data_IF_046745886573
#
_entry.id   IF_046745886573
#
_cell.length_a   1.000
_cell.length_b   1.000
_cell.length_c   1.000
_cell.angle_alpha   90.00
_cell.angle_beta   90.00
_cell.angle_gamma   90.00
#
_symmetry.space_group_name_H-M   'P 1'
#
loop_
_entity.id
_entity.type
_entity.pdbx_description
1 polymer ?
#
# COMPACT_ATOMS: atom_id res chain seq x y z
N UNK A 1 18.09 -14.40 -33.25
CA UNK A 1 17.15 -13.04 -32.24
C UNK A 1 16.51 -13.14 -31.06
N UNK A 2 15.70 -14.60 -31.59
CA UNK A 2 14.83 -15.02 -30.36
C UNK A 2 15.62 -15.85 -28.96
N UNK A 3 16.70 -16.00 -29.14
CA UNK A 3 17.53 -16.03 -27.92
C UNK A 3 18.09 -14.89 -27.47
N UNK A 4 18.49 -13.87 -27.75
CA UNK A 4 18.62 -12.66 -27.34
C UNK A 4 17.89 -12.28 -26.58
N UNK A 5 16.38 -12.02 -27.16
CA UNK A 5 15.51 -11.50 -26.38
C UNK A 5 15.22 -12.62 -25.02
N UNK A 6 14.56 -14.03 -25.36
CA UNK A 6 14.99 -14.78 -24.22
C UNK A 6 16.06 -14.89 -23.16
N UNK A 7 17.10 -14.15 -23.17
CA UNK A 7 18.06 -13.79 -22.25
C UNK A 7 17.70 -12.75 -21.38
N UNK A 8 17.59 -11.53 -22.04
CA UNK A 8 16.74 -10.74 -21.40
C UNK A 8 15.66 -10.47 -21.03
N UNK A 9 14.79 -10.90 -21.30
CA UNK A 9 13.81 -11.33 -20.45
C UNK A 9 14.09 -12.04 -19.44
N UNK A 10 14.36 -12.92 -18.83
CA UNK A 10 15.57 -13.89 -17.66
C UNK A 10 16.16 -12.65 -16.78
N UNK A 11 17.13 -12.30 -17.52
CA UNK A 11 17.46 -11.37 -16.79
C UNK A 11 16.95 -10.15 -15.88
N UNK A 12 15.90 -9.41 -16.79
CA UNK A 12 14.70 -8.21 -15.83
C UNK A 12 13.43 -9.08 -15.37
N UNK A 13 13.63 -10.11 -15.12
CA UNK A 13 12.55 -11.11 -14.63
C UNK A 13 11.23 -10.57 -13.39
N UNK A 14 12.66 -9.75 -12.37
CA UNK A 14 11.97 -9.12 -12.00
C UNK A 14 11.24 -7.73 -12.02
N UNK A 15 11.63 -7.61 -13.11
CA UNK A 15 10.39 -6.38 -13.61
C UNK A 15 9.16 -6.53 -14.18
N UNK A 16 9.29 -8.03 -14.18
CA UNK A 16 7.25 -8.42 -14.68
C UNK A 16 6.84 -9.14 -13.44
N UNK A 17 7.64 -8.87 -12.36
CA UNK A 17 6.84 -9.24 -11.04
C UNK A 17 5.82 -8.23 -10.62
N UNK A 18 4.85 -9.05 -9.95
CA UNK A 18 3.47 -8.42 -9.36
C UNK A 18 3.87 -7.82 -8.16
N UNK A 19 5.12 -7.90 -7.87
CA UNK A 19 5.41 -7.53 -6.16
C UNK A 19 5.81 -6.30 -6.38
N UNK A 20 5.47 -5.22 -5.59
CA UNK A 20 5.38 -3.56 -5.33
C UNK A 20 7.06 -3.68 -4.73
N UNK A 21 7.57 -3.21 -5.56
CA UNK A 21 9.17 -2.63 -5.19
C UNK A 21 9.70 -1.33 -4.48
N UNK A 22 10.64 -1.30 -3.30
CA UNK A 22 10.71 -0.59 -2.28
C UNK A 22 12.62 0.28 -2.63
N UNK A 23 12.44 1.46 -2.18
CA UNK A 23 13.57 1.92 -2.43
C UNK A 23 14.03 2.51 -1.59
N UNK A 24 15.60 2.97 -1.19
CA UNK A 24 15.85 3.53 0.28
C UNK A 24 16.49 4.68 -0.09
N UNK A 25 16.83 5.35 -1.53
CA UNK A 25 17.34 6.37 -2.37
C UNK A 25 16.60 7.88 -1.61
N UNK A 26 14.82 7.89 -1.60
CA UNK A 26 14.36 8.98 -0.99
C UNK A 26 13.94 8.58 -0.31
N UNK A 27 13.23 9.22 0.50
CA UNK A 27 12.20 9.23 1.25
C UNK A 27 11.30 10.59 0.83
N UNK A 28 9.66 10.36 0.72
CA UNK A 28 9.05 11.27 0.63
C UNK A 28 8.96 12.00 1.55
N UNK A 29 8.89 13.57 1.93
CA UNK A 29 8.03 14.03 3.17
C UNK A 29 7.07 15.19 2.57
N UNK A 30 5.56 15.08 3.16
CA UNK A 30 4.71 15.62 2.97
C UNK A 30 4.55 17.21 3.93
N UNK A 31 4.87 18.20 3.14
CA UNK A 31 4.85 19.50 4.15
C UNK A 31 3.22 20.22 4.06
N UNK A 32 2.74 19.92 5.31
CA UNK A 32 1.62 20.40 5.74
C UNK A 32 1.47 22.05 6.39
N UNK A 33 2.38 22.36 6.49
CA UNK A 33 2.38 23.78 6.46
C UNK A 33 2.07 24.16 8.25
N UNK A 34 1.16 24.90 8.09
CA UNK A 34 0.18 25.55 9.77
C UNK A 34 -0.84 24.46 9.86
N UNK A 35 -1.45 23.44 8.73
CA UNK A 35 -2.26 23.17 9.29
C UNK A 35 -2.67 22.55 10.26
N UNK A 36 -3.63 22.23 11.08
CA UNK A 36 -3.97 21.42 12.13
C UNK A 36 -4.74 20.04 11.70
N UNK A 37 -3.77 19.04 12.73
CA UNK A 37 -4.29 17.38 12.54
C UNK A 37 -5.79 17.39 12.12
N UNK A 38 -6.33 16.69 11.21
CA UNK A 38 -7.56 16.35 11.12
C UNK A 38 -7.91 15.23 11.44
N UNK A 39 -8.52 14.61 11.96
CA UNK A 39 -9.31 13.26 12.68
C UNK A 39 -10.71 12.86 12.87
N UNK A 40 -10.80 11.60 11.99
CA UNK A 40 -12.19 11.78 11.37
C UNK A 40 -12.85 9.82 11.85
N UNK A 41 -13.58 9.53 12.69
CA UNK A 41 -14.15 8.48 12.76
C UNK A 41 -14.37 7.33 11.45
N UNK A 42 -14.39 5.97 12.17
CA UNK A 42 -14.31 5.53 11.19
C UNK A 42 -16.04 4.60 10.93
N UNK A 43 -16.29 4.58 9.83
CA UNK A 43 -17.65 4.03 9.67
C UNK A 43 -17.72 2.56 9.99
N UNK A 44 -19.15 2.71 10.18
CA UNK A 44 -20.11 1.63 10.48
C UNK A 44 -19.99 0.77 9.07
N UNK A 45 -19.36 -0.96 9.20
CA UNK A 45 -19.73 -1.47 8.44
C UNK A 45 -20.62 -3.05 8.54
N UNK A 46 -20.91 -3.69 7.74
CA UNK A 46 -21.38 -4.79 7.81
C UNK A 46 -20.62 -5.40 8.17
N UNK A 47 -20.59 -6.85 8.78
CA UNK A 47 -19.55 -7.97 9.23
C UNK A 47 -18.65 -8.65 8.01
N UNK A 48 -19.57 -9.13 7.08
CA UNK A 48 -19.01 -9.17 5.47
C UNK A 48 -17.94 -8.48 5.16
N UNK A 49 -18.42 -7.06 5.26
CA UNK A 49 -17.37 -6.08 4.69
C UNK A 49 -16.09 -6.03 5.38
N UNK A 50 -16.39 -5.91 6.63
CA UNK A 50 -15.45 -5.68 7.95
C UNK A 50 -14.03 -7.07 7.38
N UNK A 51 -15.05 -8.50 6.93
CA UNK A 51 -14.02 -9.78 6.68
C UNK A 51 -13.40 -9.10 5.48
N UNK A 52 -13.73 -8.45 4.67
CA UNK A 52 -12.72 -8.18 3.43
C UNK A 52 -11.47 -7.11 3.82
N UNK A 53 -12.18 -5.91 4.79
CA UNK A 53 -11.33 -5.07 4.80
C UNK A 53 -9.82 -6.26 5.81
N UNK A 54 -10.53 -6.62 6.70
CA UNK A 54 -9.56 -7.25 7.35
C UNK A 54 -8.51 -8.57 6.84
N UNK A 55 -8.60 -8.60 5.64
CA UNK A 55 -7.70 -9.79 4.97
C UNK A 55 -7.07 -8.95 3.96
N UNK A 56 -7.66 -7.22 3.67
CA UNK A 56 -6.35 -6.67 3.13
C UNK A 56 -5.26 -6.11 3.77
N UNK A 57 -5.76 -5.67 4.72
CA UNK A 57 -5.10 -4.73 6.13
C UNK A 57 -4.17 -6.05 6.41
N UNK A 58 -4.09 -7.61 6.33
CA UNK A 58 -3.79 -8.46 6.98
C UNK A 58 -2.34 -8.61 5.72
N UNK A 59 -2.74 -8.67 4.38
CA UNK A 59 -1.96 -8.98 3.26
C UNK A 59 -0.75 -7.95 3.19
N UNK A 60 -1.32 -6.33 2.92
CA UNK A 60 -0.57 -5.08 3.15
C UNK A 60 0.67 -4.97 3.91
N UNK A 61 0.02 -5.61 5.79
CA UNK A 61 0.94 -5.78 6.40
C UNK A 61 2.18 -6.90 6.29
N UNK A 62 1.98 -7.74 5.89
CA UNK A 62 2.58 -9.05 5.70
C UNK A 62 3.43 -8.77 4.24
N UNK A 63 3.20 -7.76 3.38
CA UNK A 63 4.01 -7.08 1.92
C UNK A 63 4.45 -6.22 2.72
N UNK A 64 4.32 -5.17 4.26
CA UNK A 64 5.51 -4.56 4.47
C UNK A 64 4.72 -2.88 3.71
N UNK A 65 3.77 -2.97 3.27
CA UNK A 65 3.00 -1.75 2.30
C UNK A 65 2.87 -0.54 3.48
N UNK A 66 2.16 -1.54 4.77
CA UNK A 66 1.47 -0.33 5.71
C UNK A 66 1.89 -0.88 6.78
N UNK A 67 2.01 -0.11 7.99
CA UNK A 67 2.54 -0.36 9.68
C UNK A 67 1.70 0.32 10.70
N UNK A 68 1.64 -0.52 11.57
CA UNK A 68 1.10 0.24 12.66
C UNK A 68 1.03 2.05 13.05
N UNK A 69 0.36 2.49 13.30
CA UNK A 69 0.74 4.05 14.25
C UNK A 69 -0.28 4.36 14.75
N UNK A 70 0.55 5.73 15.60
CA UNK A 70 -0.24 6.10 16.55
C UNK A 70 -0.46 7.84 16.20
N UNK A 71 -1.06 7.75 15.22
CA UNK A 71 -0.96 9.71 14.51
C UNK A 71 -2.52 10.49 15.15
N UNK A 72 -2.01 11.63 15.02
CA UNK A 72 -2.78 12.60 15.22
C UNK A 72 -4.36 12.91 13.98
N UNK A 73 -3.84 12.47 12.98
CA UNK A 73 -4.63 12.37 11.19
C UNK A 73 -5.49 10.89 11.10
N UNK A 74 -6.41 11.00 11.06
CA UNK A 74 -7.07 9.61 11.06
C UNK A 74 -8.39 10.14 9.32
N UNK A 75 -8.40 9.28 8.93
CA UNK A 75 -9.80 9.62 7.41
C UNK A 75 -10.26 8.14 7.85
N UNK A 76 -11.47 7.58 7.24
CA UNK A 76 -12.16 6.78 7.36
C UNK A 76 -11.99 5.92 5.85
N UNK A 77 -12.22 4.55 5.97
CA UNK A 77 -12.16 3.46 5.09
C UNK A 77 -13.35 3.66 4.25
N UNK A 78 -13.28 3.69 2.93
CA UNK A 78 -14.47 2.98 2.39
C UNK A 78 -14.12 2.13 1.13
N UNK A 79 -15.32 0.97 0.96
CA UNK A 79 -15.61 -0.13 -0.18
C UNK A 79 -16.33 0.42 -1.36
N UNK A 80 -15.69 0.21 -2.41
CA UNK A 80 -15.88 0.53 -3.60
C UNK A 80 -16.47 -0.96 -4.04
N UNK A 81 -17.70 -1.32 -4.97
CA UNK A 81 -17.57 -2.14 -5.77
C UNK A 81 -16.61 -3.04 -6.89
#
# INVERSE_FOLDING_TARGET
QTEKLKSLLVKYDQCFENRLGRTSLVHHQIDTGNTKPIKLSPYRVSPARKEIISTEITKMLNEGIIEPCNSPYAAPITLQP
#
